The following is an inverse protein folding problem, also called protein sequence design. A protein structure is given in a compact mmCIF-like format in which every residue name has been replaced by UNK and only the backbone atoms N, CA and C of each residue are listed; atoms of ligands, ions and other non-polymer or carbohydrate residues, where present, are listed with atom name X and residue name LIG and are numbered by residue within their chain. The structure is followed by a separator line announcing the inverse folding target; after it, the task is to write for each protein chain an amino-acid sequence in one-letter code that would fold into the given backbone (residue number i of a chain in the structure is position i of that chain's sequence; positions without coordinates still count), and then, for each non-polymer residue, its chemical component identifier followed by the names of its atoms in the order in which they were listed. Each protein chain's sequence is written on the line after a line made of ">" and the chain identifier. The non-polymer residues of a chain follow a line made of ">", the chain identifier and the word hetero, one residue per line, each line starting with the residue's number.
data_IF_402287319533
#
_entry.id   IF_402287319533
#
_cell.length_a   1.000
_cell.length_b   1.000
_cell.length_c   1.000
_cell.angle_alpha   90.00
_cell.angle_beta   90.00
_cell.angle_gamma   90.00
#
_symmetry.space_group_name_H-M   'P 1'
#
loop_
_entity.id
_entity.type
_entity.pdbx_description
1 polymer ?
#
# COMPACT_ATOMS: atom_id res chain seq x y z
N UNK A 1 3.27 -13.95 -9.50
CA UNK A 1 3.09 -12.49 -9.95
C UNK A 1 3.61 -11.49 -8.95
N UNK A 2 2.94 -11.15 -7.67
CA UNK A 2 2.96 -10.13 -6.81
C UNK A 2 4.40 -10.38 -6.21
N UNK A 3 5.00 -11.05 -5.61
CA UNK A 3 6.49 -11.11 -5.09
C UNK A 3 7.32 -10.75 -5.56
N UNK A 4 7.47 -10.65 -7.52
CA UNK A 4 8.29 -10.41 -8.56
C UNK A 4 7.74 -8.90 -8.70
N UNK A 5 7.21 -8.47 -8.74
CA UNK A 5 6.49 -7.12 -9.41
C UNK A 5 6.99 -6.58 -8.00
N UNK A 6 7.19 -6.76 -6.63
CA UNK A 6 7.44 -5.68 -5.58
C UNK A 6 8.45 -5.71 -5.56
N UNK A 7 9.47 -6.31 -5.67
CA UNK A 7 10.95 -6.47 -5.76
C UNK A 7 10.90 -5.69 -7.40
N UNK A 8 10.75 -5.57 -8.52
CA UNK A 8 11.41 -5.27 -9.78
C UNK A 8 10.60 -3.76 -9.82
N UNK A 9 9.42 -3.35 -8.95
CA UNK A 9 9.03 -2.08 -9.20
C UNK A 9 9.49 -1.44 -8.38
N UNK A 10 9.79 -2.07 -7.23
CA UNK A 10 10.52 -1.39 -6.05
C UNK A 10 12.09 -1.07 -6.78
N UNK A 11 12.61 -0.95 -7.34
CA UNK A 11 13.73 -1.06 -7.45
C UNK A 11 13.64 -0.08 -8.49
N UNK A 12 12.14 -0.14 -9.63
CA UNK A 12 11.84 1.12 -10.90
C UNK A 12 12.08 2.38 -9.93
N UNK A 13 11.01 1.94 -8.95
CA UNK A 13 10.68 3.21 -8.08
C UNK A 13 11.81 3.97 -8.09
N UNK A 14 12.85 3.63 -7.42
CA UNK A 14 13.78 4.38 -6.89
C UNK A 14 14.63 4.92 -7.96
N UNK A 15 14.87 4.24 -9.54
CA UNK A 15 15.39 4.37 -10.43
C UNK A 15 14.61 5.59 -11.17
N UNK A 16 13.65 4.94 -11.77
CA UNK A 16 12.85 6.40 -12.29
C UNK A 16 12.22 7.14 -11.89
N UNK A 17 11.40 7.12 -10.67
CA UNK A 17 10.21 7.59 -10.23
C UNK A 17 9.26 7.23 -9.57
N UNK A 18 8.38 7.36 -8.74
CA UNK A 18 7.53 6.88 -8.18
C UNK A 18 5.96 6.65 -8.34
N UNK A 19 6.21 7.70 -9.67
CA UNK A 19 5.05 7.98 -10.75
C UNK A 19 5.33 7.16 -11.70
N UNK A 20 6.04 7.18 -12.49
CA UNK A 20 6.47 6.04 -13.83
C UNK A 20 6.24 5.01 -13.44
N UNK A 21 7.10 4.49 -12.17
CA UNK A 21 6.80 2.81 -11.63
C UNK A 21 5.32 2.93 -11.46
N UNK A 22 4.38 3.51 -10.85
CA UNK A 22 2.69 3.60 -11.21
C UNK A 22 2.12 3.42 -12.14
N UNK A 23 2.71 4.42 -13.25
CA UNK A 23 1.65 4.13 -14.48
C UNK A 23 2.17 2.81 -15.21
N UNK A 24 3.58 2.48 -14.91
CA UNK A 24 3.97 1.63 -15.49
C UNK A 24 3.29 -0.07 -15.26
N UNK A 25 3.28 0.22 -13.91
CA UNK A 25 2.84 -1.33 -12.74
C UNK A 25 1.20 -1.22 -13.12
N UNK A 26 0.62 -0.11 -13.30
CA UNK A 26 -0.99 0.00 -14.12
C UNK A 26 -0.90 -0.56 -15.20
N UNK A 27 -0.39 -0.13 -16.20
CA UNK A 27 -0.16 -0.81 -17.48
C UNK A 27 -0.30 -2.33 -17.60
N UNK A 28 0.74 -3.09 -16.48
CA UNK A 28 0.70 -4.05 -16.72
C UNK A 28 -0.96 -4.52 -15.67
N UNK A 29 -1.17 -4.34 -14.66
CA UNK A 29 -2.46 -4.55 -14.39
C UNK A 29 -3.41 -4.59 -15.73
N UNK A 30 -3.56 -4.10 -16.64
CA UNK A 30 -4.59 -3.51 -17.40
C UNK A 30 -4.23 -4.72 -18.75
N UNK A 31 -2.97 -4.85 -18.64
CA UNK A 31 -2.95 -5.81 -19.80
C UNK A 31 -3.19 -7.35 -19.40
N UNK A 32 -2.87 -7.35 -18.10
CA UNK A 32 -3.08 -8.93 -17.69
C UNK A 32 -4.72 -9.21 -17.22
N UNK A 33 -5.45 -7.94 -17.16
CA UNK A 33 -6.98 -8.16 -16.89
C UNK A 33 -7.94 -8.13 -17.94
N UNK A 34 -7.21 -7.36 -19.37
CA UNK A 34 -7.82 -7.48 -20.85
C UNK A 34 -7.85 -9.01 -20.90
N UNK A 35 -6.35 -10.02 -20.98
CA UNK A 35 -6.04 -10.76 -21.04
C UNK A 35 -7.12 -11.81 -20.17
N UNK A 36 -7.16 -11.58 -19.07
CA UNK A 36 -7.67 -12.46 -18.08
C UNK A 36 -9.47 -12.33 -18.09
N UNK A 37 -10.07 -11.19 -18.91
CA UNK A 37 -11.78 -11.30 -19.58
C UNK A 37 -11.09 -11.81 -20.46
N UNK A 38 -10.55 -12.10 -21.50
CA UNK A 38 -10.60 -12.70 -23.23
C UNK A 38 -9.99 -14.48 -22.50
N UNK A 39 -10.09 -14.59 -21.32
CA UNK A 39 -9.35 -16.14 -20.78
C UNK A 39 -10.44 -17.08 -21.76
N UNK A 40 -10.47 -17.84 -22.94
CA UNK A 40 -11.84 -19.01 -23.25
C UNK A 40 -10.73 -20.10 -23.54
N UNK A 41 -10.67 -20.90 -23.13
CA UNK A 41 -9.91 -22.07 -23.59
C UNK A 41 -10.39 -22.34 -24.78
N UNK A 42 -9.47 -23.06 -25.75
CA UNK A 42 -9.41 -22.91 -26.97
C UNK A 42 -9.73 -24.37 -27.71
N UNK A 43 -11.00 -24.69 -27.85
CA UNK A 43 -12.22 -25.72 -28.26
C UNK A 43 -12.35 -26.17 -27.01
N UNK A 44 -12.37 -25.60 -25.84
CA UNK A 44 -13.21 -25.85 -24.50
C UNK A 44 -12.50 -27.30 -23.81
N UNK A 45 -11.31 -26.94 -24.06
CA UNK A 45 -10.49 -27.85 -23.28
C UNK A 45 -10.17 -26.52 -21.45
N UNK A 46 -10.24 -27.33 -20.67
CA UNK A 46 -10.71 -26.88 -19.19
C UNK A 46 -9.09 -26.75 -18.99
N UNK A 47 -8.29 -27.66 -19.23
CA UNK A 47 -6.84 -27.03 -18.94
C UNK A 47 -6.14 -25.76 -19.01
N UNK A 48 -6.64 -26.02 -20.88
CA UNK A 48 -5.50 -24.88 -21.71
C UNK A 48 -7.05 -23.25 -20.65
N UNK A 49 -7.59 -23.23 -20.62
CA UNK A 49 -8.52 -22.01 -20.06
C UNK A 49 -8.17 -21.91 -18.37
N UNK A 50 -7.64 -22.71 -17.86
CA UNK A 50 -6.85 -22.82 -16.41
C UNK A 50 -5.53 -22.04 -16.35
N UNK A 51 -5.10 -22.86 -17.70
CA UNK A 51 -3.39 -22.05 -17.72
C UNK A 51 -3.52 -20.94 -18.07
N UNK A 52 -4.46 -20.20 -19.36
CA UNK A 52 -4.68 -18.61 -19.66
C UNK A 52 -4.97 -17.89 -18.33
N UNK A 53 -6.14 -18.62 -17.16
CA UNK A 53 -6.25 -17.68 -16.45
C UNK A 53 -4.88 -17.72 -15.50
N UNK A 54 -4.65 -18.23 -15.14
CA UNK A 54 -3.11 -18.72 -14.33
C UNK A 54 -1.75 -17.39 -14.96
N UNK A 55 -1.65 -17.66 -16.25
CA UNK A 55 -0.82 -16.77 -16.37
C UNK A 55 -1.69 -14.89 -16.48
N UNK A 56 -2.55 -14.83 -16.86
CA UNK A 56 -3.12 -13.37 -16.74
C UNK A 56 -3.12 -13.19 -15.29
N UNK A 57 -3.71 -13.95 -14.65
CA UNK A 57 -3.12 -13.77 -13.10
C UNK A 57 -2.26 -13.38 -12.56
N UNK A 58 -1.31 -14.09 -13.07
CA UNK A 58 0.30 -13.88 -12.75
C UNK A 58 0.69 -12.59 -13.23
N UNK A 59 -0.02 -12.21 -14.84
CA UNK A 59 0.31 -10.97 -15.24
C UNK A 59 0.11 -9.46 -14.23
N UNK A 60 -1.60 -9.67 -13.85
CA UNK A 60 -2.21 -8.82 -12.96
C UNK A 60 -1.48 -9.06 -11.85
N UNK A 61 -0.48 -9.69 -11.08
CA UNK A 61 -0.43 -10.20 -9.68
C UNK A 61 0.73 -9.33 -9.92
N UNK A 62 1.95 -9.33 -11.20
CA UNK A 62 3.17 -8.47 -10.81
C UNK A 62 2.52 -7.10 -10.64
N UNK A 63 1.85 -7.04 -11.56
CA UNK A 63 1.55 -5.49 -11.88
C UNK A 63 0.48 -4.67 -10.49
N UNK A 64 0.09 -5.36 -9.52
CA UNK A 64 -0.34 -5.00 -8.34
C UNK A 64 0.71 -4.99 -7.32
N UNK A 65 1.75 -5.85 -7.46
CA UNK A 65 3.10 -6.00 -6.82
C UNK A 65 3.61 -5.14 -6.89
N UNK A 66 3.90 -4.36 -7.94
CA UNK A 66 4.60 -2.59 -8.35
C UNK A 66 3.64 -1.79 -7.96
N UNK A 67 2.48 -1.57 -7.98
CA UNK A 67 1.75 -0.43 -7.25
C UNK A 67 1.86 -0.03 -6.17
N UNK A 68 2.08 -1.16 -4.92
CA UNK A 68 2.07 -1.43 -3.51
C UNK A 68 3.41 -0.44 -3.02
N UNK A 69 4.90 -0.65 -3.55
CA UNK A 69 5.97 0.29 -3.15
C UNK A 69 5.25 1.63 -4.11
N UNK A 70 5.49 2.08 -5.14
CA UNK A 70 4.81 3.19 -5.69
C UNK A 70 3.89 4.45 -4.83
N UNK A 71 2.76 3.57 -4.58
CA UNK A 71 1.83 4.29 -3.72
C UNK A 71 1.88 4.47 -2.44
N UNK A 72 2.87 3.50 -1.91
CA UNK A 72 3.03 3.50 -0.49
C UNK A 72 3.89 5.06 -0.58
N UNK A 73 4.88 4.75 -1.08
CA UNK A 73 6.40 6.06 -1.15
C UNK A 73 5.46 7.31 -1.63
N UNK A 74 4.10 7.47 -2.73
CA UNK A 74 3.96 8.61 -2.89
C UNK A 74 2.74 9.23 -1.91
N UNK A 75 2.16 8.62 -1.03
CA UNK A 75 1.45 8.68 0.02
C UNK A 75 2.10 9.18 1.22
N UNK A 76 3.30 8.12 1.76
CA UNK A 76 4.09 8.84 2.64
C UNK A 76 4.77 9.79 2.65
N UNK A 77 5.37 10.28 1.34
CA UNK A 77 5.74 11.58 1.02
C UNK A 77 4.82 13.15 1.48
N UNK A 78 3.32 12.62 0.78
CA UNK A 78 2.06 13.39 0.66
C UNK A 78 2.23 13.63 2.32
N UNK A 79 1.60 13.06 3.13
CA UNK A 79 1.48 12.53 4.30
C UNK A 79 2.75 13.26 5.25
N UNK A 80 3.84 13.21 4.63
CA UNK A 80 4.89 14.03 5.63
C UNK A 80 5.08 15.65 5.44
N UNK A 81 4.60 16.05 4.38
CA UNK A 81 4.13 17.54 3.71
C UNK A 81 3.13 18.16 3.98
N UNK A 82 3.28 18.81 5.46
CA UNK A 82 2.35 19.77 5.73
C UNK A 82 1.43 19.05 7.19
N UNK A 83 1.59 17.77 8.26
CA UNK A 83 1.23 17.41 9.08
C UNK A 83 2.05 17.31 10.40
N UNK A 84 1.58 16.94 10.85
CA UNK A 84 2.09 16.99 12.89
C UNK A 84 2.31 15.23 12.63
N UNK A 85 3.09 14.82 13.39
CA UNK A 85 3.46 13.00 13.58
C UNK A 85 2.30 12.21 13.59
N UNK A 86 1.60 12.59 14.26
CA UNK A 86 0.41 11.86 14.58
C UNK A 86 -0.85 12.09 13.73
N UNK A 87 -0.99 13.09 12.57
CA UNK A 87 -1.51 13.01 11.80
C UNK A 87 -1.23 12.54 10.35
N UNK A 88 -0.02 12.38 10.18
CA UNK A 88 0.66 11.44 9.37
C UNK A 88 -0.05 10.19 8.94
N UNK A 89 0.22 9.15 10.80
CA UNK A 89 0.16 8.04 9.88
C UNK A 89 -1.08 7.89 9.63
N UNK A 90 -2.20 8.61 10.52
CA UNK A 90 -3.65 8.72 9.68
C UNK A 90 -3.91 9.20 8.13
N UNK A 91 -3.29 10.23 7.66
CA UNK A 91 -3.20 10.37 6.65
C UNK A 91 -2.67 9.47 5.52
N UNK A 92 -1.70 8.96 5.88
CA UNK A 92 -0.97 7.51 4.86
C UNK A 92 -2.01 6.31 4.96
N UNK A 93 -3.00 6.31 6.48
CA UNK A 93 -3.79 4.53 6.17
C UNK A 93 -4.72 5.21 5.84
N UNK A 94 -5.55 6.32 5.59
CA UNK A 94 -6.59 6.41 4.60
C UNK A 94 -6.46 7.01 3.29
N UNK A 95 -5.18 7.15 2.81
CA UNK A 95 -4.85 7.16 1.59
C UNK A 95 -4.53 5.77 1.08
N UNK A 96 -4.41 5.38 1.69
CA UNK A 96 -3.42 3.55 1.24
C UNK A 96 -4.70 2.34 1.43
N UNK A 97 -4.58 1.93 2.94
CA UNK A 97 -5.25 1.28 3.22
C UNK A 97 -6.50 1.26 3.50
N UNK A 98 -7.42 2.36 3.69
CA UNK A 98 -8.66 3.19 3.59
C UNK A 98 -9.11 2.64 2.13
N UNK A 99 -8.30 2.94 1.22
CA UNK A 99 -9.22 2.73 -0.07
C UNK A 99 -8.70 1.26 -0.46
N UNK A 100 -7.59 0.71 0.03
CA UNK A 100 -7.70 -0.54 -0.09
C UNK A 100 -8.43 -1.67 0.11
N UNK A 101 -8.89 -1.49 2.09
CA UNK A 101 -9.54 -2.01 2.36
C UNK A 101 -11.63 -1.60 1.56
N UNK A 102 -11.80 -0.52 1.14
CA UNK A 102 -13.08 -0.75 0.73
C UNK A 102 -13.18 -1.29 -1.20
N UNK A 103 -12.23 -1.95 -1.34
CA UNK A 103 -11.89 -2.49 -2.80
C UNK A 103 -12.85 -3.94 -2.38
N UNK A 104 -12.84 -4.75 -1.23
CA UNK A 104 -12.86 -5.61 -0.77
C UNK A 104 -15.01 -5.60 -1.08
N UNK A 105 -15.61 -4.45 0.05
CA UNK A 105 -17.25 -4.16 -0.41
C UNK A 105 -17.36 -4.06 -2.04
N UNK A 106 -16.46 -2.84 -2.34
CA UNK A 106 -16.61 -3.02 -4.06
C UNK A 106 -17.07 -3.68 -4.73
N UNK A 107 -16.13 -4.94 -4.73
CA UNK A 107 -16.13 -5.96 -5.53
C UNK A 107 -17.02 -7.12 -4.97
N UNK A 108 -17.50 -6.91 -3.69
CA UNK A 108 -18.47 -8.17 -3.81
C UNK A 108 -20.00 -7.20 -4.27
N UNK A 109 -20.39 -6.36 -4.22
CA UNK A 109 -21.44 -5.53 -4.30
C UNK A 109 -21.27 -5.50 -6.15
N UNK A 110 -20.39 -5.11 -6.60
CA UNK A 110 -20.52 -5.76 -8.58
C UNK A 110 -20.72 -6.80 -8.60
N UNK A 111 -20.15 -8.12 -7.76
CA UNK A 111 -20.59 -9.49 -8.47
C UNK A 111 -22.11 -9.33 -8.17
N UNK A 112 -22.92 -9.38 -6.74
CA UNK A 112 -23.91 -9.26 -6.48
C UNK A 112 -24.82 -8.63 -7.37
N UNK A 113 -24.15 -7.25 -8.38
CA UNK A 113 -25.26 -6.71 -9.43
C UNK A 113 -24.95 -7.59 -10.61
N UNK A 114 -24.20 -7.98 -10.88
CA UNK A 114 -23.70 -8.61 -12.48
C UNK A 114 -24.80 -10.07 -12.01
N UNK A 115 -24.69 -11.06 -10.95
CA UNK A 115 -25.01 -12.02 -10.50
C UNK A 115 -26.94 -11.81 -10.98
N UNK A 116 -27.12 -10.73 -10.34
CA UNK A 116 -28.54 -11.06 -10.01
C UNK A 116 -29.23 -10.20 -11.82
N UNK A 117 -28.50 -9.39 -12.60
CA UNK A 117 -28.53 -8.95 -13.82
C UNK A 117 -28.54 -10.42 -14.83
N UNK A 118 -27.87 -11.10 -14.63
CA UNK A 118 -27.54 -12.38 -15.80
C UNK A 118 -27.85 -13.60 -15.79
N UNK A 119 -29.43 -14.12 -14.48
CA UNK A 119 -30.02 -15.20 -13.89
C UNK A 119 -28.90 -15.86 -13.72
N UNK A 120 -29.33 -16.43 -12.90
CA UNK A 120 -28.46 -18.00 -12.52
C UNK A 120 -27.73 -19.22 -13.12
N UNK A 121 -28.52 -19.01 -14.51
CA UNK A 121 -28.14 -20.20 -15.66
C UNK A 121 -26.60 -19.73 -16.39
N UNK A 122 -26.05 -18.60 -16.22
CA UNK A 122 -25.20 -18.12 -16.90
C UNK A 122 -24.05 -17.60 -16.15
N UNK A 123 -22.75 -18.30 -15.25
CA UNK A 123 -22.74 -18.25 -14.48
C UNK A 123 -20.77 -17.89 -15.54
N UNK A 124 -20.73 -18.87 -16.39
CA UNK A 124 -20.06 -18.58 -17.74
C UNK A 124 -19.58 -16.66 -17.93
N UNK A 125 -20.72 -16.39 -17.81
CA UNK A 125 -21.02 -14.87 -18.55
C UNK A 125 -20.67 -13.78 -17.24
N UNK A 126 -20.95 -14.78 -15.65
CA UNK A 126 -20.73 -13.46 -14.87
C UNK A 126 -19.96 -13.27 -14.47
N UNK A 127 -18.81 -14.02 -14.88
CA UNK A 127 -17.28 -13.74 -14.23
C UNK A 127 -16.41 -13.23 -14.79
N UNK A 128 -15.96 -12.72 -16.31
CA UNK A 128 -15.55 -11.94 -17.41
C UNK A 128 -15.96 -10.76 -17.13
N UNK A 129 -17.27 -10.32 -16.69
CA UNK A 129 -18.08 -9.17 -17.10
C UNK A 129 -17.60 -8.83 -15.53
N UNK A 130 -17.41 -9.49 -14.41
CA UNK A 130 -16.95 -8.90 -13.37
C UNK A 130 -15.51 -8.15 -12.80
N UNK A 131 -14.75 -9.14 -14.23
CA UNK A 131 -13.26 -8.41 -14.92
C UNK A 131 -13.10 -7.57 -15.12
N UNK A 132 -14.50 -7.39 -16.26
CA UNK A 132 -14.30 -5.93 -17.64
C UNK A 132 -14.61 -4.71 -16.50
N UNK A 133 -15.50 -4.93 -15.47
CA UNK A 133 -16.41 -3.87 -14.97
C UNK A 133 -14.93 -3.13 -14.39
N UNK A 134 -13.93 -4.06 -13.71
CA UNK A 134 -12.68 -4.14 -12.78
C UNK A 134 -11.60 -3.34 -13.74
N UNK A 135 -11.53 -3.29 -15.05
CA UNK A 135 -10.42 -2.99 -15.73
C UNK A 135 -10.75 -1.54 -16.05
N UNK A 136 -11.82 -0.83 -15.92
CA UNK A 136 -11.77 0.36 -15.73
C UNK A 136 -11.19 1.18 -14.89
N UNK A 137 -10.68 0.68 -13.73
CA UNK A 137 -9.67 1.41 -12.99
C UNK A 137 -8.59 1.77 -13.30
N UNK A 138 -7.81 0.60 -13.78
CA UNK A 138 -6.39 0.81 -14.22
C UNK A 138 -6.50 1.22 -15.65
N UNK A 139 -7.73 1.39 -16.33
CA UNK A 139 -7.68 2.54 -17.29
C UNK A 139 -7.71 3.70 -16.86
N UNK A 140 -8.19 4.34 -16.19
CA UNK A 140 -8.41 5.40 -15.46
C UNK A 140 -6.69 5.78 -14.75
N UNK A 141 -6.59 4.83 -14.20
CA UNK A 141 -4.88 5.44 -13.46
C UNK A 141 -3.99 5.41 -14.60
N UNK A 142 -3.62 4.49 -15.56
CA UNK A 142 -2.93 4.56 -16.80
C UNK A 142 -2.95 5.71 -17.39
N UNK A 143 -4.24 6.51 -18.05
CA UNK A 143 -4.72 7.56 -18.54
C UNK A 143 -4.61 9.06 -17.59
N UNK A 144 -4.24 9.07 -16.52
CA UNK A 144 -4.24 10.24 -15.43
C UNK A 144 -2.77 10.27 -15.67
N UNK A 145 -2.27 8.67 -15.43
CA UNK A 145 -0.51 9.01 -14.50
C UNK A 145 0.30 9.40 -16.20
N UNK A 146 -0.17 8.66 -17.29
CA UNK A 146 0.42 9.07 -18.21
C UNK A 146 0.30 10.16 -18.88
N UNK A 147 -0.71 11.22 -18.55
CA UNK A 147 -1.24 12.82 -19.02
C UNK A 147 -0.09 13.53 -18.05
N UNK A 148 0.10 12.94 -17.07
CA UNK A 148 0.96 13.79 -15.84
C UNK A 148 1.94 13.44 -16.34
N UNK A 149 2.42 12.12 -16.56
CA UNK A 149 3.98 11.89 -17.43
C UNK A 149 4.31 12.76 -18.47
N UNK A 150 3.47 12.83 -19.67
CA UNK A 150 3.84 13.32 -20.79
C UNK A 150 3.81 15.40 -20.64
N UNK A 151 3.33 15.17 -19.68
CA UNK A 151 3.07 16.85 -19.50
C UNK A 151 4.81 17.56 -18.51
N UNK A 152 5.25 16.68 -17.97
CA UNK A 152 6.50 16.93 -16.97
C UNK A 152 7.81 16.37 -16.91
N UNK A 153 7.89 15.49 -18.07
CA UNK A 153 8.90 14.59 -18.65
C UNK A 153 10.31 15.50 -18.51
N UNK A 154 10.25 16.52 -18.96
CA UNK A 154 11.43 17.39 -19.35
C UNK A 154 12.25 17.62 -18.24
N UNK A 155 12.41 16.63 -16.80
CA UNK A 155 13.07 17.43 -15.38
C UNK A 155 13.82 15.80 -15.06
N UNK A 156 13.49 14.81 -15.21
CA UNK A 156 13.35 13.53 -15.00
C UNK A 156 15.24 12.91 -14.76
N UNK A 157 15.66 13.62 -13.36
CA UNK A 157 17.02 13.27 -12.96
C UNK A 157 16.65 11.73 -13.19
N UNK A 158 17.13 10.37 -13.44
CA UNK A 158 17.60 9.19 -13.29
C UNK A 158 18.81 9.50 -12.32
N UNK A 159 18.77 8.94 -10.95
CA UNK A 159 19.27 8.76 -9.90
C UNK A 159 19.96 7.72 -9.56
N UNK A 160 21.36 7.27 -9.96
CA UNK A 160 21.71 5.88 -9.86
C UNK A 160 22.34 5.82 -8.44
N UNK A 161 22.03 5.08 -7.38
CA UNK A 161 22.33 4.86 -6.22
C UNK A 161 23.07 3.36 -6.05
N UNK A 162 23.52 2.77 -6.65
CA UNK A 162 23.66 0.92 -7.10
C UNK A 162 24.44 0.53 -5.72
N UNK A 163 25.36 1.65 -5.46
CA UNK A 163 26.37 1.54 -4.62
C UNK A 163 25.76 1.42 -2.99
N UNK A 164 24.65 2.30 -2.57
CA UNK A 164 24.67 2.53 -1.38
C UNK A 164 23.16 1.46 -0.91
N UNK A 165 22.78 0.83 -2.11
CA UNK A 165 21.81 -0.22 -1.19
C UNK A 165 22.98 -1.56 -0.36
N UNK A 166 23.83 -1.93 -0.37
CA UNK A 166 24.35 -2.75 0.52
C UNK A 166 24.64 -2.66 2.10
N UNK A 167 25.08 -1.30 1.66
CA UNK A 167 25.62 -0.50 3.04
C UNK A 167 24.26 0.00 4.03
N UNK A 168 23.24 0.44 2.83
CA UNK A 168 22.06 0.69 3.94
C UNK A 168 21.42 -0.47 4.60
N UNK A 169 20.94 -1.37 3.63
CA UNK A 169 20.46 -2.57 4.30
C UNK A 169 21.12 -3.24 5.37
N UNK A 170 22.53 -3.29 5.00
CA UNK A 170 23.48 -3.92 6.61
C UNK A 170 22.76 -2.65 7.56
N UNK A 171 22.58 -1.89 7.24
CA UNK A 171 22.77 -1.07 8.70
C UNK A 171 21.09 -1.19 9.11
N UNK A 172 20.05 -1.52 8.42
CA UNK A 172 18.47 -1.51 8.77
C UNK A 172 17.99 -2.97 8.62
N UNK A 173 19.11 -3.77 8.59
CA UNK A 173 18.33 -5.20 8.53
C UNK A 173 17.80 -5.42 10.07
N UNK A 174 18.67 -5.27 10.83
CA UNK A 174 17.42 -5.33 12.40
C UNK A 174 15.40 -5.26 12.35
N UNK A 175 15.55 -3.74 11.77
CA UNK A 175 14.25 -3.18 11.49
C UNK A 175 13.53 -3.87 10.33
N UNK A 176 14.27 -4.21 9.12
CA UNK A 176 13.95 -5.08 8.09
C UNK A 176 13.17 -6.43 8.60
N UNK A 177 14.19 -7.09 9.37
CA UNK A 177 13.83 -8.44 9.58
C UNK A 177 12.54 -8.40 10.79
N UNK A 178 12.29 -7.91 11.47
CA UNK A 178 11.28 -7.20 12.55
C UNK A 178 9.61 -7.20 11.63
N UNK A 179 9.64 -6.10 10.57
CA UNK A 179 8.65 -5.39 9.71
C UNK A 179 8.47 -7.15 8.27
N UNK A 180 9.60 -7.61 8.22
CA UNK A 180 9.14 -8.96 7.52
C UNK A 180 8.82 -9.90 8.49
N UNK A 181 9.02 -10.27 9.47
CA UNK A 181 8.30 -11.22 10.61
C UNK A 181 7.26 -10.76 10.62
N UNK A 182 6.21 -9.51 11.51
CA UNK A 182 5.69 -9.18 11.34
C UNK A 182 4.22 -9.19 10.19
N UNK A 183 5.27 -8.94 9.26
CA UNK A 183 4.36 -8.71 7.66
C UNK A 183 3.67 -10.40 7.64
N UNK A 184 4.53 -11.48 7.71
CA UNK A 184 4.62 -12.90 7.47
C UNK A 184 3.30 -13.50 8.35
N UNK A 185 3.55 -13.37 9.96
CA UNK A 185 2.58 -13.48 10.52
C UNK A 185 0.99 -13.04 10.50
N UNK A 186 0.73 -12.02 9.13
CA UNK A 186 -0.51 -11.00 9.21
C UNK A 186 -1.09 -11.41 7.91
N UNK A 187 -0.43 -11.74 6.84
CA UNK A 187 -1.02 -12.15 5.76
C UNK A 187 -2.08 -13.25 5.45
N UNK A 188 -1.42 -14.45 6.09
CA UNK A 188 -2.32 -15.60 6.45
C UNK A 188 -3.93 -15.39 6.47
N UNK A 189 -4.73 -14.37 7.15
CA UNK A 189 -5.84 -13.51 7.37
C UNK A 189 -6.63 -13.20 5.96
N UNK A 190 -6.15 -12.88 5.17
CA UNK A 190 -7.16 -12.80 3.77
C UNK A 190 -7.39 -13.98 3.30
N UNK A 191 -6.55 -14.64 3.55
CA UNK A 191 -7.34 -15.94 1.84
C UNK A 191 -7.71 -17.12 2.20
N UNK A 192 -8.17 -16.69 3.55
CA UNK A 192 -8.86 -18.26 4.40
C UNK A 192 -10.64 -17.77 4.05
N UNK A 193 -11.22 -16.32 4.08
CA UNK A 193 -12.39 -15.86 3.78
C UNK A 193 -13.52 -16.74 2.85
N UNK A 194 -12.79 -16.36 1.67
CA UNK A 194 -14.22 -17.08 0.66
C UNK A 194 -14.06 -18.72 0.64
N UNK A 195 -13.61 -18.96 0.99
CA UNK A 195 -13.50 -20.84 1.15
C UNK A 195 -13.72 -21.21 1.96
N UNK A 196 -13.76 -20.65 3.71
CA UNK A 196 -14.22 -21.35 4.53
C UNK A 196 -15.71 -20.50 4.30
N UNK A 197 -16.24 -19.65 4.47
CA UNK A 197 -17.31 -18.94 4.08
C UNK A 197 -18.16 -19.78 3.31
N UNK A 198 -17.84 -20.31 2.36
CA UNK A 198 -18.67 -21.05 1.31
C UNK A 198 -18.66 -22.60 1.69
N UNK A 199 -17.98 -23.00 2.34
CA UNK A 199 -17.91 -24.81 3.25
C UNK A 199 -18.86 -24.29 4.33
N UNK A 200 -19.31 -23.16 4.80
CA UNK A 200 -20.20 -22.99 5.98
C UNK A 200 -21.48 -22.71 5.48
N UNK A 201 -21.95 -22.06 4.21
CA UNK A 201 -22.99 -21.58 4.17
C UNK A 201 -23.75 -22.83 2.68
N UNK A 202 -23.14 -24.08 2.77
CA UNK A 202 -23.83 -25.08 2.03
C UNK A 202 -23.81 -24.51 0.47
N UNK A 203 -22.88 -23.94 -0.08
CA UNK A 203 -22.76 -23.97 -1.14
C UNK A 203 -23.51 -22.81 -2.30
N UNK A 204 -24.60 -22.27 -1.27
CA UNK A 204 -25.29 -20.97 -1.95
C UNK A 204 -24.41 -19.73 -2.60
N UNK A 205 -24.64 -19.55 -3.20
CA UNK A 205 -23.62 -18.37 -4.43
C UNK A 205 -24.04 -16.82 -3.53
N UNK A 206 -25.58 -16.59 -3.90
CA UNK A 206 -26.36 -15.33 -3.16
C UNK A 206 -25.62 -15.50 -1.81
N UNK A 207 -25.64 -16.37 -1.00
CA UNK A 207 -25.95 -16.08 -0.04
C UNK A 207 -24.33 -15.74 0.77
N UNK A 208 -23.42 -16.49 -0.05
CA UNK A 208 -21.91 -16.47 0.25
C UNK A 208 -21.44 -15.13 -0.28
N UNK A 209 -21.64 -14.68 -1.31
CA UNK A 209 -21.35 -13.42 -1.96
C UNK A 209 -22.22 -12.39 -0.63
N UNK A 210 -23.15 -12.39 -0.23
CA UNK A 210 -24.13 -11.02 0.59
C UNK A 210 -23.32 -11.26 2.07
N UNK A 211 -22.76 -12.51 2.86
CA UNK A 211 -21.82 -12.48 3.71
C UNK A 211 -20.44 -11.98 3.64
N UNK A 212 -19.88 -12.04 2.08
CA UNK A 212 -18.90 -11.63 2.21
C UNK A 212 -18.70 -10.22 2.06
N UNK A 213 -19.47 -9.79 1.61
CA UNK A 213 -20.10 -8.37 1.59
C UNK A 213 -20.16 -7.69 2.79
N UNK A 214 -20.70 -8.26 3.59
CA UNK A 214 -20.51 -8.01 5.19
C UNK A 214 -19.43 -8.27 6.01
N UNK A 215 -18.41 -8.99 5.43
CA UNK A 215 -17.20 -9.22 6.14
C UNK A 215 -16.70 -7.67 5.71
N UNK A 216 -16.80 -7.22 4.43
CA UNK A 216 -15.67 -6.31 3.69
C UNK A 216 -16.16 -5.29 4.27
N UNK A 217 -17.63 -4.85 5.03
CA UNK A 217 -17.96 -3.38 5.75
C UNK A 217 -16.80 -3.59 6.76
N UNK A 218 -17.04 -4.35 7.34
CA UNK A 218 -16.56 -4.62 8.82
C UNK A 218 -14.78 -4.68 8.77
N UNK A 219 -14.59 -5.06 7.46
CA UNK A 219 -12.88 -4.78 7.52
C UNK A 219 -12.38 -2.73 6.82
N UNK A 220 -13.50 -2.52 6.27
CA UNK A 220 -13.58 -1.38 5.92
C UNK A 220 -13.57 -0.37 6.98
N UNK A 221 -14.51 -0.83 8.01
CA UNK A 221 -14.49 -0.14 9.45
C UNK A 221 -13.11 -0.44 10.26
N UNK A 222 -13.14 -1.29 10.37
CA UNK A 222 -11.87 -1.53 11.07
C UNK A 222 -10.45 -0.99 10.61
N UNK A 223 -10.71 -0.89 9.60
CA UNK A 223 -9.67 -0.15 9.13
C UNK A 223 -9.80 1.74 8.85
N UNK A 224 -10.89 2.18 9.07
CA UNK A 224 -11.26 3.60 9.72
C UNK A 224 -11.10 3.69 10.66
N UNK A 225 -11.39 3.08 11.43
CA UNK A 225 -11.56 2.88 13.53
C UNK A 225 -9.74 3.16 13.76
N UNK A 226 -9.07 2.12 12.83
CA UNK A 226 -7.26 1.95 13.00
C UNK A 226 -7.12 3.49 12.84
N UNK A 227 -7.13 4.19 11.46
CA UNK A 227 -6.69 5.62 10.81
C UNK A 227 -7.08 6.51 11.91
N UNK A 228 -8.15 6.56 13.07
CA UNK A 228 -8.20 7.12 13.87
C UNK A 228 -7.83 7.11 15.08
N UNK A 229 -7.98 5.70 15.59
CA UNK A 229 -6.80 5.05 16.48
C UNK A 229 -5.37 5.63 16.31
N UNK A 230 -4.97 5.41 15.47
CA UNK A 230 -3.00 5.73 15.55
C UNK A 230 -3.03 7.34 15.63
N UNK A 231 -4.42 8.15 14.70
CA UNK A 231 -4.15 9.79 15.02
C UNK A 231 -4.22 9.96 16.87
N UNK A 232 -5.12 9.45 17.74
CA UNK A 232 -5.07 9.55 19.28
C UNK A 232 -3.86 8.61 19.93
N UNK A 233 -3.91 7.59 20.04
CA UNK A 233 -2.56 6.58 20.75
C UNK A 233 -1.74 6.77 20.58
N UNK A 234 -1.38 6.71 18.89
CA UNK A 234 -0.36 6.43 18.28
C UNK A 234 -0.42 4.73 17.66
N UNK A 235 0.52 4.86 16.56
CA UNK A 235 0.67 3.63 15.97
C UNK A 235 1.29 2.29 17.07
N UNK A 236 2.04 2.74 17.34
CA UNK A 236 2.81 1.11 18.22
C UNK A 236 1.61 0.34 18.72
N UNK A 237 0.97 1.46 20.04
CA UNK A 237 -0.29 0.88 20.83
C UNK A 237 -1.34 0.34 20.28
N UNK A 238 -1.30 0.68 18.61
CA UNK A 238 -3.03 0.72 18.15
C UNK A 238 -2.43 -0.26 17.70
N UNK A 239 -1.15 -0.73 16.95
CA UNK A 239 -0.55 -2.35 16.85
C UNK A 239 -0.53 -3.25 17.43
N UNK A 240 -0.53 -3.24 18.96
CA UNK A 240 -0.33 -4.31 19.65
C UNK A 240 -1.97 -4.78 20.37
N UNK A 241 -2.45 -3.61 20.52
CA UNK A 241 -3.90 -3.38 20.86
C UNK A 241 -4.99 -4.16 19.93
N UNK A 242 -4.55 -4.09 18.42
CA UNK A 242 -5.21 -4.95 17.36
C UNK A 242 -4.97 -6.04 17.17
N UNK A 243 -3.80 -6.78 18.02
CA UNK A 243 -3.35 -7.81 17.75
C UNK A 243 -3.77 -8.60 18.80
N UNK A 244 -3.59 -7.75 20.01
CA UNK A 244 -4.37 -8.68 21.47
C UNK A 244 -6.27 -9.21 20.75
N UNK A 245 -6.68 -7.66 20.55
CA UNK A 245 -8.03 -8.17 19.55
C UNK A 245 -8.09 -9.74 18.68
N UNK A 246 -7.36 -9.06 17.70
CA UNK A 246 -7.07 -10.27 16.38
C UNK A 246 -7.19 -11.71 17.42
N UNK A 247 -6.14 -12.04 18.20
CA UNK A 247 -5.98 -13.45 19.02
C UNK A 247 -7.26 -13.57 19.63
N UNK A 248 -7.51 -12.74 20.40
CA UNK A 248 -9.24 -13.12 21.47
C UNK A 248 -10.20 -13.71 20.51
N UNK A 249 -10.51 -12.82 19.27
CA UNK A 249 -11.41 -13.50 18.68
C UNK A 249 -11.33 -14.85 18.17
N UNK A 250 -10.00 -14.82 17.53
CA UNK A 250 -9.42 -15.88 16.95
C UNK A 250 -9.45 -17.49 17.68
N UNK A 251 -9.32 -17.30 18.90
CA UNK A 251 -9.07 -18.55 20.03
C UNK A 251 -10.59 -18.78 20.46
N UNK A 252 -11.79 -17.55 20.37
CA UNK A 252 -13.18 -17.33 20.99
C UNK A 252 -13.77 -18.71 19.64
N UNK A 253 -13.49 -18.51 18.07
CA UNK A 253 -13.92 -18.84 17.15
C UNK A 253 -13.28 -20.53 17.12
N UNK A 254 -12.08 -20.50 17.22
CA UNK A 254 -10.99 -21.71 17.29
C UNK A 254 -11.42 -22.65 18.75
N UNK A 255 -11.70 -22.22 19.69
CA UNK A 255 -12.39 -23.26 20.65
C UNK A 255 -14.03 -23.56 20.79
N UNK A 256 -14.65 -22.48 20.01
CA UNK A 256 -15.75 -22.78 19.94
C UNK A 256 -16.72 -23.11 18.54
N UNK A 257 -15.87 -23.41 17.81
CA UNK A 257 -16.26 -23.68 16.40
C UNK A 257 -16.95 -24.84 15.63
N UNK A 258 -16.87 -25.37 16.65
CA UNK A 258 -18.42 -26.84 16.46
C UNK A 258 -20.01 -26.30 16.98
N UNK A 259 -19.66 -25.50 18.12
CA UNK A 259 -21.17 -24.78 18.85
C UNK A 259 -21.48 -23.23 17.62
N UNK A 260 -20.18 -22.68 17.28
CA UNK A 260 -20.59 -21.72 16.18
C UNK A 260 -20.96 -22.02 14.66
N UNK A 261 -20.48 -22.77 14.00
CA UNK A 261 -20.87 -23.56 12.60
C UNK A 261 -22.42 -23.88 12.75
N UNK A 262 -22.89 -24.68 13.92
CA UNK A 262 -24.40 -24.17 14.02
C UNK A 262 -25.45 -23.22 14.10
N UNK A 263 -24.36 -22.01 14.08
CA UNK A 263 -25.30 -20.54 14.15
C UNK A 263 -24.50 -19.75 13.30
N UNK A 264 -24.62 -20.02 12.05
CA UNK A 264 -23.79 -19.60 11.03
C UNK A 264 -23.49 -17.94 11.09
N UNK A 265 -25.08 -16.90 11.41
CA UNK A 265 -24.56 -15.13 11.42
C UNK A 265 -23.52 -15.40 12.97
N UNK A 266 -23.80 -16.02 13.92
CA UNK A 266 -23.00 -15.53 14.59
C UNK A 266 -21.35 -15.81 14.47
N UNK A 267 -21.22 -16.97 13.90
CA UNK A 267 -19.57 -17.29 13.21
C UNK A 267 -19.46 -16.24 12.40
N UNK A 268 -20.01 -15.71 11.49
CA UNK A 268 -19.90 -14.41 10.52
C UNK A 268 -19.28 -13.18 11.16
N UNK A 269 -20.44 -12.69 11.89
CA UNK A 269 -20.37 -11.65 13.14
C UNK A 269 -18.63 -11.53 13.44
N UNK A 270 -18.32 -12.91 14.72
CA UNK A 270 -17.47 -13.28 14.95
C UNK A 270 -15.77 -12.70 14.43
N UNK A 271 -16.03 -13.35 13.16
CA UNK A 271 -15.38 -13.44 11.96
C UNK A 271 -14.51 -12.38 11.62
N UNK A 272 -16.03 -11.47 10.70
CA UNK A 272 -16.01 -10.16 10.38
C UNK A 272 -15.35 -8.87 11.38
N UNK A 273 -15.57 -9.28 13.02
CA UNK A 273 -14.78 -8.38 13.98
C UNK A 273 -13.03 -9.30 14.10
N UNK A 274 -12.84 -10.43 13.61
CA UNK A 274 -11.62 -10.66 13.92
C UNK A 274 -10.66 -10.10 12.72
N UNK A 275 -11.54 -9.82 11.71
CA UNK A 275 -10.83 -9.56 10.26
C UNK A 275 -10.31 -8.36 10.50
N UNK A 276 -11.82 -7.25 10.96
CA UNK A 276 -11.57 -6.30 11.49
C UNK A 276 -10.75 -5.16 12.13
N UNK A 277 -10.65 -6.44 13.42
CA UNK A 277 -9.06 -6.03 14.46
C UNK A 277 -8.13 -5.90 13.09
N UNK A 278 -7.92 -7.20 12.51
CA UNK A 278 -6.85 -7.32 11.80
C UNK A 278 -6.42 -6.25 11.02
N UNK A 279 -7.09 -5.80 10.41
CA UNK A 279 -7.52 -4.69 9.38
C UNK A 279 -6.94 -2.96 9.89
N UNK A 280 -7.36 -3.15 11.43
CA UNK A 280 -7.08 -1.97 12.34
C UNK A 280 -5.45 -1.75 12.40
N UNK A 281 -5.59 -1.95 13.03
CA UNK A 281 -3.57 -2.72 13.10
C UNK A 281 -2.35 -3.03 12.18
N UNK A 282 -2.64 -4.52 11.81
CA UNK A 282 -1.01 -4.71 11.27
C UNK A 282 -1.35 -4.40 9.43
N UNK A 283 -2.74 -4.69 8.98
CA UNK A 283 -3.05 -4.37 7.75
C UNK A 283 -3.12 -2.81 7.40
N UNK A 284 -3.36 -2.08 8.04
CA UNK A 284 -3.11 -0.39 7.81
C UNK A 284 -1.74 -0.14 7.62
N UNK A 285 -0.59 -0.49 9.13
CA UNK A 285 0.47 0.10 10.04
C UNK A 285 1.54 -0.78 9.04
N UNK A 286 1.66 -1.57 8.57
CA UNK A 286 2.98 -2.23 8.09
C UNK A 286 3.58 -1.45 7.34
N UNK A 287 2.79 -0.92 6.30
CA UNK A 287 3.13 -0.10 4.94
C UNK A 287 3.81 0.78 5.51
N UNK A 288 2.73 1.53 6.58
CA UNK A 288 3.32 2.69 7.02
C UNK A 288 4.72 2.67 7.97
N UNK A 289 4.91 1.89 8.49
CA UNK A 289 6.26 1.28 9.41
C UNK A 289 7.45 1.11 7.93
N UNK A 290 7.00 0.00 7.15
CA UNK A 290 8.23 0.13 6.15
C UNK A 290 8.55 1.66 5.24
N UNK A 291 7.27 2.14 5.22
CA UNK A 291 8.07 3.58 4.24
C UNK A 291 8.64 4.38 5.34
N UNK A 292 8.51 4.21 6.30
CA UNK A 292 8.84 5.28 7.39
C UNK A 292 10.45 4.36 8.06
N UNK A 293 10.94 3.59 7.78
CA UNK A 293 12.05 3.38 8.47
C UNK A 293 13.24 3.09 7.70
N UNK A 294 12.40 3.78 6.22
CA UNK A 294 14.04 3.46 5.01
C UNK A 294 14.13 5.32 4.54
N UNK A 295 15.99 5.30 4.14
CA UNK A 295 15.78 6.24 3.52
C UNK A 295 15.05 6.58 2.55
N UNK A 296 14.43 7.71 2.00
CA UNK A 296 14.51 8.39 0.51
C UNK A 296 14.90 7.62 -0.50
N UNK A 297 16.17 7.59 -0.50
CA UNK A 297 16.69 6.91 -2.03
C UNK A 297 16.92 5.61 -2.40
N UNK A 298 16.71 5.26 -1.25
CA UNK A 298 16.69 3.44 -1.48
C UNK A 298 14.81 2.87 -0.91
N UNK A 299 14.01 3.63 -0.54
CA UNK A 299 12.80 3.50 0.53
C UNK A 299 12.47 2.48 -0.46
N UNK A 300 12.03 2.30 -2.29
CA UNK A 300 11.44 1.42 -2.78
C UNK A 300 11.88 0.29 -2.96
N UNK A 301 12.90 0.25 -3.12
CA UNK A 301 13.69 -1.45 -2.86
C UNK A 301 13.58 -2.32 -1.71
N UNK A 302 14.31 -1.73 -0.72
CA UNK A 302 13.74 -1.73 0.86
C UNK A 302 12.46 -2.34 0.88
N UNK A 303 11.47 -1.48 1.00
CA UNK A 303 9.99 -1.79 1.08
C UNK A 303 9.58 -2.57 0.08
N UNK A 304 9.86 -2.84 -1.52
CA UNK A 304 9.63 -4.08 -2.36
C UNK A 304 10.22 -5.12 -1.70
N UNK A 305 11.70 -5.58 -0.83
CA UNK A 305 12.04 -6.85 -0.66
C UNK A 305 10.85 -6.85 0.67
N UNK A 306 10.60 -6.27 1.78
CA UNK A 306 9.80 -6.24 2.75
C UNK A 306 8.24 -6.98 2.41
N UNK A 307 8.06 -6.43 1.39
CA UNK A 307 7.03 -6.68 1.21
C UNK A 307 6.46 -7.78 0.11
N UNK A 308 7.69 -8.00 0.04
CA UNK A 308 7.82 -9.83 -1.03
C UNK A 308 7.83 -10.60 -0.04
N UNK A 309 8.87 -10.84 0.95
CA UNK A 309 8.50 -11.45 2.12
C UNK A 309 7.57 -11.51 2.77
N UNK A 310 6.61 -10.59 2.98
CA UNK A 310 5.29 -10.44 3.56
C UNK A 310 3.98 -11.48 2.45
N UNK A 311 4.17 -10.96 1.34
CA UNK A 311 3.59 -11.76 -0.12
C UNK A 311 4.30 -13.10 0.07
N UNK A 312 5.42 -13.57 0.45
CA UNK A 312 5.65 -15.07 0.12
C UNK A 312 5.66 -16.23 1.40
N UNK A 313 5.50 -15.23 2.86
CA UNK A 313 4.66 -15.48 4.12
C UNK A 313 2.67 -16.27 3.81
N UNK A 314 2.42 -14.90 2.81
CA UNK A 314 0.44 -15.39 2.95
C UNK A 314 1.05 -16.94 1.83
N UNK A 315 1.47 -17.21 0.60
CA UNK A 315 1.93 -17.88 -0.09
C UNK A 315 2.30 -19.05 0.71
N UNK A 316 2.92 -19.30 1.74
CA UNK A 316 3.34 -20.37 2.53
C UNK A 316 2.11 -20.65 3.86
N UNK A 317 1.18 -19.80 4.47
CA UNK A 317 0.26 -19.89 5.02
C UNK A 317 -0.70 -20.81 4.07
N UNK A 318 -1.00 -20.27 2.63
CA UNK A 318 -2.11 -20.97 1.93
C UNK A 318 -1.73 -22.39 1.69
N UNK A 319 -0.81 -22.94 1.35
CA UNK A 319 -0.09 -24.34 1.32
C UNK A 319 -0.35 -25.05 2.62
N UNK A 320 -0.28 -24.47 3.57
CA UNK A 320 -0.28 -25.07 5.09
C UNK A 320 -1.80 -25.21 5.26
N UNK A 321 -2.34 -24.32 5.23
CA UNK A 321 -3.84 -24.48 5.60
C UNK A 321 -4.46 -25.38 5.10
N UNK A 322 -4.36 -25.33 3.64
CA UNK A 322 -4.69 -26.59 3.07
C UNK A 322 -4.59 -27.95 3.40
N UNK A 323 -3.13 -27.91 3.84
CA UNK A 323 -2.53 -29.48 4.84
C UNK A 323 -3.15 -29.37 5.89
N UNK A 324 -3.55 -28.42 6.29
CA UNK A 324 -4.46 -28.61 7.92
C UNK A 324 -5.65 -28.84 7.70
N UNK A 325 -6.39 -28.22 6.55
CA UNK A 325 -7.88 -28.68 6.35
C UNK A 325 -8.07 -29.95 6.08
N UNK A 326 -7.06 -30.76 5.21
CA UNK A 326 -7.24 -32.10 4.82
C UNK A 326 -6.79 -33.21 6.17
N UNK A 327 -6.04 -32.43 6.75
CA UNK A 327 -5.28 -33.48 7.85
C UNK A 327 -5.68 -33.58 9.27
N UNK A 328 -6.25 -32.25 9.78
CA UNK A 328 -6.61 -31.89 10.46
C UNK A 328 -8.19 -31.02 11.17
N UNK A 329 -8.73 -31.01 11.63
CA UNK A 329 -10.25 -30.28 12.02
C UNK A 329 -9.61 -28.73 11.52
N UNK A 330 -11.19 -28.03 11.04
CA UNK A 330 -11.00 -26.54 10.48
C UNK A 330 -10.77 -25.48 11.73
N UNK A 331 -10.98 -25.99 12.95
CA UNK A 331 -10.99 -25.14 14.13
C UNK A 331 -9.06 -25.10 14.61
N UNK A 332 -8.52 -25.96 14.40
CA UNK A 332 -7.17 -25.61 14.34
C UNK A 332 -6.20 -24.28 13.36
N UNK A 333 -7.37 -24.43 12.41
CA UNK A 333 -6.83 -23.55 11.43
C UNK A 333 -6.72 -22.03 11.70
N UNK A 334 -8.01 -21.84 12.98
CA UNK A 334 -8.29 -20.40 14.07
C UNK A 334 -7.30 -20.31 15.14
N UNK A 335 -6.74 -21.17 15.83
CA UNK A 335 -5.86 -21.81 16.54
C UNK A 335 -4.82 -21.33 16.17
N UNK A 336 -4.35 -21.97 15.22
CA UNK A 336 -3.00 -21.69 14.69
C UNK A 336 -2.61 -20.23 14.10
N UNK A 337 -3.58 -19.56 13.49
CA UNK A 337 -3.63 -18.17 13.24
C UNK A 337 -3.49 -17.15 14.59
N UNK A 338 -3.85 -17.63 15.54
CA UNK A 338 -4.23 -16.94 17.23
C UNK A 338 -2.32 -17.40 17.79
N UNK A 339 -1.67 -18.54 17.48
CA UNK A 339 -0.40 -18.66 17.78
C UNK A 339 0.67 -17.97 17.58
N UNK A 340 0.10 -17.54 15.52
CA UNK A 340 1.13 -16.59 14.73
C UNK A 340 0.78 -14.94 15.31
N UNK A 341 -0.77 -14.73 15.89
CA UNK A 341 -0.79 -14.17 15.93
C UNK A 341 -0.02 -13.06 17.76
N UNK A 342 -0.11 -13.79 18.50
CA UNK A 342 0.58 -14.10 19.68
C UNK A 342 2.11 -13.64 19.56
N UNK A 343 2.72 -14.22 19.22
CA UNK A 343 4.34 -14.05 17.91
C UNK A 343 4.43 -12.90 17.19
N UNK A 344 3.14 -12.18 16.76
CA UNK A 344 3.19 -11.15 16.00
C UNK A 344 3.13 -10.20 17.35
N UNK A 345 2.12 -10.01 18.44
CA UNK A 345 2.32 -9.08 19.52
C UNK A 345 3.56 -9.12 20.37
N UNK A 346 4.74 -10.16 20.40
CA UNK A 346 5.45 -10.20 20.89
C UNK A 346 6.91 -9.49 20.48
N UNK A 347 7.29 -9.66 18.88
CA UNK A 347 7.23 -9.15 17.49
C UNK A 347 7.00 -7.45 18.00
N UNK A 348 5.86 -6.66 17.93
CA UNK A 348 5.56 -5.63 18.18
C UNK A 348 5.86 -5.13 19.04
N UNK A 349 6.02 -5.85 20.34
CA UNK A 349 6.10 -5.09 21.83
C UNK A 349 8.19 -4.50 21.47
N UNK A 350 8.59 -5.71 20.66
CA UNK A 350 9.99 -5.17 20.84
C UNK A 350 10.08 -4.33 19.03
N UNK A 351 9.59 -3.64 19.03
CA UNK A 351 9.63 -3.05 17.93
C UNK A 351 10.04 -1.13 18.63
N UNK A 352 10.89 -0.24 18.26
CA UNK A 352 10.87 0.77 18.31
C UNK A 352 9.70 1.59 18.63
N UNK A 353 9.27 2.34 19.17
CA UNK A 353 7.75 2.88 19.44
C UNK A 353 8.58 4.27 18.94
N UNK A 354 10.16 4.94 18.79
CA UNK A 354 10.69 6.14 17.90
C UNK A 354 10.00 6.16 16.49
N UNK A 355 9.07 7.58 16.19
CA UNK A 355 8.22 7.88 15.33
C UNK A 355 9.52 7.71 13.89
N UNK A 356 8.88 6.97 12.99
CA UNK A 356 9.82 6.85 11.61
C UNK A 356 10.78 8.08 10.76
N UNK A 357 10.23 9.28 11.36
CA UNK A 357 10.70 10.46 11.32
C UNK A 357 11.90 10.79 11.86
N UNK A 358 12.50 10.07 12.68
CA UNK A 358 13.58 10.98 13.69
C UNK A 358 14.42 10.40 13.14
N UNK A 359 14.52 9.28 12.16
CA UNK A 359 15.92 8.81 11.76
C UNK A 359 15.97 9.38 9.76
N UNK A 360 15.05 9.97 9.29
CA UNK A 360 14.80 10.73 8.33
C UNK A 360 15.48 12.09 7.93
N UNK A 361 15.15 12.63 9.13
CA UNK A 361 16.01 14.27 9.42
C UNK A 361 17.57 13.85 10.37
N UNK A 362 17.77 12.82 11.14
CA UNK A 362 18.80 12.71 11.54
C UNK A 362 20.09 12.37 10.70
N UNK A 363 19.97 12.38 9.25
CA UNK A 363 21.46 12.11 8.58
C UNK A 363 21.78 13.21 7.82
N UNK A 364 22.23 14.23 8.80
CA UNK A 364 23.05 15.69 8.50
C UNK A 364 25.00 15.26 7.60
N UNK A 365 24.66 13.74 7.57
CA UNK A 365 26.32 13.24 6.57
C UNK A 365 25.81 13.03 5.92
N UNK A 366 24.75 12.55 5.12
CA UNK A 366 24.36 12.48 3.92
C UNK A 366 24.71 13.46 2.93
N UNK A 367 24.39 14.50 3.09
CA UNK A 367 24.09 16.03 2.87
C UNK A 367 25.95 16.46 1.98
N UNK A 368 26.81 16.24 3.32
CA UNK A 368 28.01 16.57 3.15
C UNK A 368 28.66 15.13 1.88
N UNK A 369 28.58 14.20 2.24
CA UNK A 369 28.66 13.14 1.33
C UNK A 369 28.43 13.28 -0.29
N UNK A 370 27.22 13.80 -0.30
CA UNK A 370 26.58 13.86 -1.85
C UNK A 370 27.29 15.07 -2.32
N UNK A 371 27.93 16.31 -1.74
CA UNK A 371 28.18 17.25 -2.36
C UNK A 371 29.78 17.08 -2.65
N UNK A 372 30.31 15.95 -2.14
CA UNK A 372 31.81 16.38 -1.96
C UNK A 372 32.14 15.02 -2.99
N UNK A 373 33.21 15.04 -3.85
CA UNK A 373 34.19 14.76 -5.05
C UNK A 373 32.88 14.55 -6.13
N UNK A 374 32.77 16.17 -6.80
CA UNK A 374 32.50 15.95 -8.43
C UNK A 374 32.53 17.47 -8.98
N UNK A 375 33.61 17.76 -7.74
CA UNK A 375 33.78 19.50 -8.30
C UNK A 375 35.13 19.53 -8.38
N UNK A 376 36.03 19.31 -9.39
CA UNK A 376 37.55 18.95 -9.52
C UNK A 376 37.96 18.39 -11.06
N UNK A 377 37.06 19.40 -11.72
CA UNK A 377 37.78 18.76 -13.59
C UNK A 377 36.71 20.18 -14.23
N UNK A 378 37.40 21.30 -13.89
CA UNK A 378 38.55 21.56 -15.66
C UNK A 378 38.16 21.37 -16.59
N UNK A 379 37.50 22.46 -16.83
CA UNK A 379 37.11 23.02 -18.09
C UNK A 379 38.29 23.59 -18.87
N UNK A 380 38.94 22.76 -20.20
CA UNK A 380 39.80 23.65 -21.27
C UNK A 380 38.66 24.37 -22.12
N UNK A 381 39.49 25.26 -22.49
CA UNK A 381 39.84 26.82 -22.95
C UNK A 381 39.55 26.32 -24.51
N UNK A 382 38.68 26.75 -24.85
CA UNK A 382 39.25 27.06 -26.72
C UNK A 382 38.66 28.58 -27.06
N UNK A 383 39.95 29.47 -27.06
CA UNK A 383 40.67 30.49 -27.75
C UNK A 383 39.55 30.03 -29.25
N UNK A 384 39.83 31.58 -29.87
CA UNK A 384 39.94 32.82 -29.70
C UNK A 384 39.10 33.80 -30.59
N UNK A 385 38.93 34.83 -30.99
CA UNK A 385 38.84 36.16 -31.69
C UNK A 385 37.64 36.69 -32.06
N UNK A 386 37.06 37.40 -32.12
CA UNK A 386 37.67 39.94 -32.14
C UNK A 386 36.68 40.73 -32.54
N UNK A 387 37.19 41.61 -31.74
CA UNK A 387 36.67 42.51 -32.18
C UNK A 387 34.92 42.85 -31.72
N UNK A 388 34.80 44.36 -31.54
CA UNK A 388 35.83 46.11 -31.23
C UNK A 388 34.36 46.53 -29.97
N UNK A 389 35.14 47.64 -29.35
CA UNK A 389 33.97 48.21 -28.37
C UNK A 389 33.60 49.50 -28.89
N UNK A 390 32.34 50.02 -28.98
CA UNK A 390 31.63 50.99 -29.06
C UNK A 390 30.59 51.15 -28.25
N UNK A 391 29.87 52.23 -28.00
CA UNK A 391 27.94 52.41 -27.83
C UNK A 391 27.39 51.57 -26.31
N UNK A 392 27.68 52.28 -25.31
CA UNK A 392 26.17 53.12 -25.02
C UNK A 392 26.77 53.60 -23.57
N UNK A 393 27.13 55.04 -23.37
CA UNK A 393 27.09 55.66 -22.73
C UNK A 393 26.06 56.64 -22.51
N UNK A 394 24.82 56.17 -22.00
CA UNK A 394 23.83 56.83 -21.90
C UNK A 394 22.70 56.90 -20.76
N UNK A 395 22.25 57.21 -20.24
CA UNK A 395 21.58 57.46 -18.95
C UNK A 395 21.60 56.81 -17.50
N UNK A 396 22.31 57.45 -17.20
CA UNK A 396 22.83 57.81 -16.02
C UNK A 396 22.12 59.69 -15.53
N UNK A 397 20.94 59.84 -14.56
CA UNK A 397 20.59 61.35 -14.31
C UNK A 397 18.83 61.70 -14.60
N UNK A 398 18.48 61.52 -13.60
CA UNK A 398 16.87 62.34 -13.25
C UNK A 398 16.26 61.69 -11.88
N UNK A 399 16.78 62.19 -10.33
CA UNK A 399 15.96 62.36 -9.23
C UNK A 399 14.90 63.94 -9.37
N UNK A 400 13.83 63.98 -8.46
CA UNK A 400 14.21 63.90 -6.47
C UNK A 400 12.92 63.64 -5.91
N UNK A 401 12.97 63.76 -4.89
CA UNK A 401 11.83 64.67 -3.47
C UNK A 401 10.51 63.99 -3.03
N UNK A 402 10.70 63.64 -1.69
CA UNK A 402 10.22 63.89 0.04
C UNK A 402 9.44 62.87 -0.09
N UNK A 403 9.61 62.25 0.98
CA UNK A 403 8.80 62.50 2.28
C UNK A 403 9.26 61.81 3.64
N UNK A 404 9.73 61.94 4.59
CA UNK A 404 9.13 62.35 6.24
C UNK A 404 8.50 61.51 7.03
N UNK A 405 9.13 60.67 8.15
CA UNK A 405 7.96 60.03 9.09
C UNK A 405 6.81 60.77 9.62
N UNK A 406 5.68 59.74 10.45
CA UNK A 406 5.21 60.10 11.41
C UNK A 406 4.60 59.06 12.12
N UNK A 407 5.27 58.89 13.49
CA UNK A 407 4.64 57.61 14.09
C UNK A 407 3.31 58.36 14.71
N UNK A 408 1.95 57.48 15.53
CA UNK A 408 1.25 57.41 16.05
C UNK A 408 0.04 56.89 16.41
N UNK A 409 -0.21 56.51 17.23
CA UNK A 409 -1.73 55.36 18.30
C UNK A 409 -2.38 56.88 18.54
N UNK A 410 -3.66 56.11 18.35
CA UNK A 410 -4.89 56.65 19.33
C UNK A 410 -5.78 55.89 18.71
N UNK A 411 -6.33 55.29 20.58
CA UNK A 411 -7.57 54.87 20.85
C UNK A 411 -9.04 54.63 20.56
N UNK A 412 -9.52 53.68 20.39
CA UNK A 412 -10.90 53.16 20.54
C UNK A 412 -12.23 54.06 20.88
N UNK A 413 -13.43 53.82 20.65
CA UNK A 413 -14.41 55.19 21.67
C UNK A 413 -14.83 53.68 22.32
N UNK A 414 -16.08 53.91 23.42
CA UNK A 414 -16.40 53.17 24.37
C UNK A 414 -17.62 52.44 23.72
N UNK A 415 -18.22 51.41 24.33
CA UNK A 415 -19.33 50.89 24.17
C UNK A 415 -20.29 51.40 25.77
N UNK A 416 -21.10 51.35 24.93
CA UNK A 416 -22.52 52.00 25.88
C UNK A 416 -23.85 51.31 25.57
N UNK A 417 -24.43 50.64 25.92
CA UNK A 417 -25.47 49.54 25.52
C UNK A 417 -25.68 48.27 25.24
#
# INVERSE_FOLDING_TARGET
>A
GQLIGQIAFGFLCDIVGKKVSLCASSAVILLGSILCTAARGVSGDAAGFLWMITIARGIIGVGIGGVYPSASMAAFDMATEGTTSNARSRTFVLITNGIFSAGAPLAAIVFIIVLSAARPESLATVWPICIAIGVVLPIAAVLCNGLWIATRWYGVRIVRYFTAYPVELRRHWLAMTRICALWCVTYPKVVFSGYILYSVVDGSLWRTAGLELLIGVFVLGGSLIGAVLCGHIGWHKTLIASFIGYNVFALIIGCAYDRLVRIVPLFVIFYAIMLSMGSMGPGNLLSFIAAGTFPRSIRGACYGITAAFGSAGAVAGIHSFNTIDENLRKQWGFIIAALCGIVGVVIAWFMPADTPSAQSLSSPLSEKELHGEDAGEGDPEDDASGLDPEDDAARAQASPVDNVRVSMSSQAPPRLT
#
